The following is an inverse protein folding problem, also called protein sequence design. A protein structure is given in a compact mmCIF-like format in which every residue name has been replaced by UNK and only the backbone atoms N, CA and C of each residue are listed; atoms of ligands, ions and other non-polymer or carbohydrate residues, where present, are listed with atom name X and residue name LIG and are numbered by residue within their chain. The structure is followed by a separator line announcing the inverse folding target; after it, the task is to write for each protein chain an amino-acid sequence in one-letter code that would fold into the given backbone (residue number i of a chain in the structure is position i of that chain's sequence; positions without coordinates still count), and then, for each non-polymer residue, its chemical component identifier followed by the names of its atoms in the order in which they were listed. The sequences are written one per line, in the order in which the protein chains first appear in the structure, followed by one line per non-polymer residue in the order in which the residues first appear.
data_IF_355484982122
#
_entry.id   IF_355484982122
#
_cell.length_a   1.000
_cell.length_b   1.000
_cell.length_c   1.000
_cell.angle_alpha   90.00
_cell.angle_beta   90.00
_cell.angle_gamma   90.00
#
_symmetry.space_group_name_H-M   'P 1'
#
loop_
_entity.id
_entity.type
_entity.pdbx_description
1 polymer ?
#
# COMPACT_ATOMS: atom_id res chain seq x y z
N UNK A 1 -19.69 -11.39 -8.65
CA UNK A 1 -18.54 -11.16 -8.37
C UNK A 1 -17.77 -10.96 -7.08
N UNK A 2 -16.84 -11.99 -6.71
CA UNK A 2 -16.49 -11.75 -5.54
C UNK A 2 -15.61 -10.97 -5.36
N UNK A 3 -15.22 -10.04 -4.59
CA UNK A 3 -14.39 -9.43 -4.50
C UNK A 3 -13.40 -9.89 -3.41
N UNK A 4 -11.71 -10.20 -4.31
CA UNK A 4 -10.86 -10.67 -4.05
C UNK A 4 -9.91 -9.86 -3.40
N UNK A 5 -10.17 -9.56 -1.85
CA UNK A 5 -9.13 -8.64 -0.91
C UNK A 5 -7.70 -9.21 -1.18
N UNK A 6 -7.50 -10.45 -0.88
CA UNK A 6 -6.38 -10.90 -1.66
C UNK A 6 -5.95 -10.88 -2.34
N UNK A 7 -6.24 -10.73 -3.51
CA UNK A 7 -5.63 -10.63 -4.59
C UNK A 7 -4.89 -9.11 -4.39
N UNK A 8 -5.87 -8.35 -3.93
CA UNK A 8 -5.21 -6.87 -3.92
C UNK A 8 -3.88 -6.77 -2.55
N UNK A 9 -4.11 -7.25 -1.40
CA UNK A 9 -3.06 -7.42 -0.68
C UNK A 9 -1.84 -8.15 -1.35
N UNK A 10 -1.80 -9.13 -1.82
CA UNK A 10 -0.95 -9.53 -2.31
C UNK A 10 -0.23 -8.64 -3.53
N UNK A 11 -0.89 -8.34 -4.19
CA UNK A 11 -0.38 -6.98 -4.89
C UNK A 11 0.42 -5.70 -3.91
N UNK A 12 0.21 -5.38 -3.17
CA UNK A 12 0.30 -4.83 -2.09
C UNK A 12 1.71 -5.11 -1.43
N UNK A 13 1.99 -6.33 -0.63
CA UNK A 13 2.62 -7.04 -0.55
C UNK A 13 3.96 -7.68 -1.14
N UNK A 14 3.74 -7.71 -2.21
CA UNK A 14 5.03 -7.43 -3.30
C UNK A 14 5.78 -6.08 -3.66
N UNK A 15 4.72 -5.11 -3.67
CA UNK A 15 4.92 -3.96 -3.87
C UNK A 15 5.71 -3.16 -2.62
N UNK A 16 4.95 -3.58 -1.45
CA UNK A 16 6.04 -3.17 -0.27
C UNK A 16 7.71 -4.05 -0.03
N UNK A 17 8.02 -5.19 -0.43
CA UNK A 17 8.52 -6.20 -0.46
C UNK A 17 9.75 -5.21 -1.29
N UNK A 18 9.45 -4.98 -2.56
CA UNK A 18 10.16 -4.42 -3.70
C UNK A 18 10.72 -2.80 -3.20
N UNK A 19 10.20 -2.22 -2.45
CA UNK A 19 10.44 -0.57 -1.80
C UNK A 19 11.10 -0.82 -0.82
N UNK A 20 11.11 -2.14 -0.09
CA UNK A 20 11.60 -2.17 1.43
C UNK A 20 10.68 -1.62 2.53
N UNK A 21 9.32 -1.32 2.18
CA UNK A 21 8.12 -1.11 3.42
C UNK A 21 7.54 -2.91 3.20
N UNK A 22 7.00 -3.30 4.81
CA UNK A 22 6.07 -4.12 4.90
C UNK A 22 5.09 -4.20 5.19
N UNK A 23 4.06 -5.20 4.57
CA UNK A 23 2.43 -4.92 4.99
C UNK A 23 2.36 -6.50 6.58
N UNK A 24 1.60 -5.52 7.15
CA UNK A 24 1.31 -5.69 8.51
C UNK A 24 -0.02 -6.71 8.74
N UNK A 25 -0.51 -5.77 8.58
CA UNK A 25 -2.49 -6.20 8.25
C UNK A 25 -3.00 -5.76 7.21
N UNK A 26 -3.92 -6.39 6.96
CA UNK A 26 -5.18 -5.97 5.90
C UNK A 26 -6.34 -6.70 6.17
N UNK A 27 -7.50 -5.85 5.88
CA UNK A 27 -8.71 -6.11 5.82
C UNK A 27 -9.71 -5.68 5.27
N UNK A 28 -11.04 -6.09 4.63
CA UNK A 28 -12.14 -5.33 3.84
C UNK A 28 -12.83 -3.94 4.65
N UNK A 29 -12.05 -3.27 3.74
CA UNK A 29 -12.65 -1.68 4.08
C UNK A 29 -14.01 -1.89 4.86
N UNK A 30 -14.47 -1.41 6.12
CA UNK A 30 -15.63 -1.74 6.73
C UNK A 30 -16.36 -0.77 5.62
N UNK A 31 -15.88 0.50 5.24
CA UNK A 31 -17.35 1.64 4.85
C UNK A 31 -17.75 0.91 3.50
N UNK A 32 -16.03 0.56 2.57
CA UNK A 32 -16.02 -0.07 0.85
C UNK A 32 -15.51 -1.35 0.71
N UNK A 33 -16.15 -2.18 0.76
CA UNK A 33 -16.04 -3.56 0.51
C UNK A 33 -15.43 -4.20 -0.58
N UNK A 34 -15.58 -2.79 -1.51
CA UNK A 34 -14.54 -3.39 -2.55
C UNK A 34 -13.28 -2.66 -2.60
N UNK A 35 -12.43 -2.03 -1.39
CA UNK A 35 -11.12 -1.95 -1.24
C UNK A 35 -10.93 -2.18 0.09
N UNK A 36 -9.29 -2.54 0.07
CA UNK A 36 -8.38 -2.77 0.82
C UNK A 36 -8.41 -1.88 1.64
N UNK A 37 -8.34 -2.24 3.16
CA UNK A 37 -7.87 -1.71 4.10
C UNK A 37 -6.53 -2.28 4.82
N UNK A 38 -5.98 -1.75 4.56
CA UNK A 38 -4.12 -2.43 5.17
C UNK A 38 -3.59 -1.41 5.98
N UNK A 39 -2.38 -1.97 6.80
CA UNK A 39 -1.23 -1.27 7.43
C UNK A 39 0.13 -1.56 7.26
N UNK A 40 0.82 -0.48 6.81
CA UNK A 40 2.31 -1.25 6.39
C UNK A 40 2.96 -0.27 7.02
N UNK A 41 4.28 -0.88 6.97
CA UNK A 41 5.34 -0.06 7.50
C UNK A 41 6.53 0.33 7.07
N UNK A 42 6.95 1.41 6.88
CA UNK A 42 7.64 2.13 6.26
C UNK A 42 9.25 1.60 6.42
N UNK A 43 10.74 2.10 5.27
CA UNK A 43 11.80 1.60 5.65
C UNK A 43 12.20 2.38 7.15
N UNK A 44 11.88 3.36 7.30
CA UNK A 44 12.14 4.16 8.84
C UNK A 44 11.49 3.59 10.10
N UNK A 45 10.48 2.61 9.89
CA UNK A 45 9.43 1.98 10.83
C UNK A 45 8.56 2.86 11.31
N UNK A 46 8.03 3.57 10.67
CA UNK A 46 7.15 4.25 10.62
C UNK A 46 5.42 3.66 9.98
N UNK A 47 4.43 3.39 10.92
CA UNK A 47 3.54 2.78 10.46
C UNK A 47 2.68 3.38 9.88
N UNK A 48 1.67 3.32 8.76
CA UNK A 48 0.87 3.57 8.34
C UNK A 48 -0.53 3.59 7.42
N UNK A 49 -1.46 3.53 7.38
CA UNK A 49 -2.80 2.59 7.39
C UNK A 49 -2.96 3.17 5.49
N UNK A 50 -3.07 2.25 4.69
CA UNK A 50 -3.06 1.99 3.02
C UNK A 50 -4.80 1.81 3.15
N UNK A 51 -5.00 2.61 1.58
CA UNK A 51 -6.42 1.56 0.93
C UNK A 51 -6.03 1.48 -0.25
N UNK A 52 -6.37 0.11 -0.74
CA UNK A 52 -5.81 -0.22 -1.68
C UNK A 52 -7.21 -0.94 -3.13
N UNK A 53 -7.02 -0.36 -4.16
CA UNK A 53 -8.60 -0.19 -4.88
C UNK A 53 -8.19 -1.68 -6.14
N UNK A 54 -8.70 -2.30 -6.65
CA UNK A 54 -8.93 -3.45 -7.28
C UNK A 54 -8.63 -2.83 -8.77
N UNK A 55 -8.31 -1.65 -8.78
CA UNK A 55 -7.71 -1.40 -9.98
C UNK A 55 -6.05 -0.99 -9.99
N UNK A 56 -5.49 -1.62 -9.02
CA UNK A 56 -4.25 -1.62 -8.47
C UNK A 56 -3.39 0.00 -7.99
N UNK A 57 -4.34 0.60 -7.43
CA UNK A 57 -4.04 1.93 -7.07
C UNK A 57 -4.10 2.12 -5.32
N UNK A 58 -3.10 2.21 -4.97
CA UNK A 58 -3.08 2.52 -3.30
C UNK A 58 -3.30 3.89 -3.02
N UNK A 59 -3.56 4.06 -1.71
CA UNK A 59 -3.77 5.05 -0.62
C UNK A 59 -2.98 5.19 0.46
N UNK A 60 -2.39 6.00 0.66
CA UNK A 60 -1.75 6.26 2.32
C UNK A 60 -2.34 6.84 3.16
N UNK A 61 -2.99 6.62 3.78
CA UNK A 61 -3.78 7.87 4.93
C UNK A 61 -2.95 8.40 5.93
N UNK A 62 -2.79 9.63 5.25
CA UNK A 62 -1.72 10.65 6.55
C UNK A 62 -2.75 11.52 7.61
N UNK A 63 -3.72 10.35 8.19
CA UNK A 63 -4.76 11.69 9.31
C UNK A 63 -5.26 12.48 8.70
N UNK A 64 -6.31 12.90 9.43
CA UNK A 64 -6.97 14.31 9.64
C UNK A 64 -7.70 14.23 8.28
N UNK A 65 -7.95 13.41 7.75
CA UNK A 65 -9.08 12.74 6.59
C UNK A 65 -8.07 13.33 4.90
N UNK A 66 -6.59 13.40 5.40
CA UNK A 66 -5.89 13.48 4.16
C UNK A 66 -5.25 12.29 3.61
N UNK A 67 -5.68 12.00 2.50
CA UNK A 67 -4.56 10.91 1.54
C UNK A 67 -4.12 10.77 0.65
N UNK A 68 -2.65 9.98 0.48
CA UNK A 68 -1.67 10.30 -0.70
C UNK A 68 -1.65 9.34 -1.68
N UNK A 69 -2.02 9.29 -2.67
CA UNK A 69 -1.90 8.33 -3.83
C UNK A 69 0.04 7.80 -3.74
N UNK A 70 -0.34 6.21 -3.36
CA UNK A 70 1.10 5.80 -3.47
C UNK A 70 1.30 5.27 -5.01
N UNK A 71 2.06 6.25 -5.66
CA UNK A 71 2.67 6.40 -7.00
C UNK A 71 3.65 5.13 -7.16
N UNK A 72 3.69 3.71 -7.55
CA UNK A 72 4.36 2.84 -7.28
C UNK A 72 5.40 3.25 -8.09
N UNK A 73 5.40 3.93 -9.83
CA UNK A 73 6.47 4.10 -10.66
C UNK A 73 7.11 4.92 -9.43
N UNK A 74 7.17 5.96 -8.68
CA UNK A 74 8.00 7.05 -8.68
C UNK A 74 8.34 6.46 -7.32
N UNK A 75 8.32 5.60 -6.80
CA UNK A 75 8.98 5.44 -4.94
C UNK A 75 9.81 4.02 -6.06
N UNK A 76 9.45 3.46 -6.77
CA UNK A 76 10.51 2.32 -7.77
C UNK A 76 11.32 2.83 -7.92
N UNK A 77 11.31 3.97 -8.59
CA UNK A 77 12.10 4.68 -9.51
C UNK A 77 13.69 5.53 -7.91
N UNK A 78 12.65 6.01 -7.15
CA UNK A 78 13.21 6.51 -5.89
C UNK A 78 14.35 5.58 -5.07
N UNK A 79 13.73 4.12 -5.23
CA UNK A 79 14.38 3.22 -4.29
C UNK A 79 15.42 2.34 -5.74
N UNK A 80 14.94 2.62 -6.74
CA UNK A 80 16.40 2.20 -7.69
C UNK A 80 18.12 3.37 -7.70
N UNK A 81 17.47 4.55 -7.51
CA UNK A 81 18.51 5.64 -7.32
C UNK A 81 19.28 5.30 -6.15
N UNK A 82 18.43 4.93 -4.72
CA UNK A 82 19.26 4.55 -3.55
C UNK A 82 20.14 3.50 -3.55
N UNK A 83 19.73 2.55 -4.75
CA UNK A 83 20.32 1.28 -4.40
C UNK A 83 21.66 1.42 -5.92
N UNK A 84 22.02 2.50 -5.55
CA UNK A 84 23.25 2.52 -6.89
C UNK A 84 24.17 3.49 -5.89
N UNK A 85 24.56 3.44 -4.89
CA UNK A 85 25.59 4.17 -4.01
C UNK A 85 26.46 3.11 -3.62
#
# INVERSE_FOLDING_TARGET
MSFNINLIAAGLSNFCDEIGWDLVQYAANQKNKTQLHGVIIDEKGNRFEVLGTQAGKYYKLLGNKKFEQIDRKALLEARKEKKVW
#
